data_IF_924970528690
#
_entry.id   IF_924970528690
#
_cell.length_a   1.000
_cell.length_b   1.000
_cell.length_c   1.000
_cell.angle_alpha   90.00
_cell.angle_beta   90.00
_cell.angle_gamma   90.00
#
_symmetry.space_group_name_H-M   'P 1'
#
loop_
_entity.id
_entity.type
_entity.pdbx_description
1 polymer ?
#
# COMPACT_ATOMS: atom_id res chain seq x y z
N UNK A 1 -63.82 19.44 -13.66
CA UNK A 1 -63.68 18.09 -12.71
C UNK A 1 -62.50 17.47 -13.51
N UNK A 2 -61.63 17.17 -12.62
CA UNK A 2 -60.61 16.28 -12.66
C UNK A 2 -59.36 16.66 -12.28
N UNK A 3 -58.81 16.35 -11.45
CA UNK A 3 -57.41 16.41 -11.12
C UNK A 3 -56.70 15.44 -11.09
N UNK A 4 -55.08 15.45 -11.76
CA UNK A 4 -54.15 14.56 -11.29
C UNK A 4 -52.61 15.71 -10.57
N UNK A 5 -52.37 15.26 -9.67
CA UNK A 5 -51.23 15.81 -8.55
C UNK A 5 -50.43 14.71 -9.18
N UNK A 6 -49.25 14.83 -9.67
CA UNK A 6 -47.99 14.06 -9.74
C UNK A 6 -46.75 14.24 -9.29
N UNK A 7 -46.44 13.64 -8.35
CA UNK A 7 -45.50 13.46 -7.00
C UNK A 7 -44.19 13.50 -7.57
N UNK A 8 -43.30 14.07 -6.72
CA UNK A 8 -41.35 13.83 -6.54
C UNK A 8 -41.31 14.11 -7.53
N UNK A 9 -40.17 14.83 -7.57
CA UNK A 9 -38.84 14.88 -8.20
C UNK A 9 -37.37 16.17 -7.45
N UNK A 10 -37.40 15.72 -6.15
CA UNK A 10 -36.35 16.55 -5.74
C UNK A 10 -35.26 16.96 -6.39
N UNK A 11 -34.76 18.22 -6.98
CA UNK A 11 -34.17 19.29 -7.53
C UNK A 11 -32.90 19.32 -6.90
N UNK A 12 -32.23 17.83 -6.90
CA UNK A 12 -30.46 18.04 -6.41
C UNK A 12 -29.49 17.29 -7.03
N UNK A 13 -29.68 17.78 -8.44
CA UNK A 13 -28.42 17.52 -9.47
C UNK A 13 -27.14 18.44 -8.90
N UNK A 14 -26.29 17.31 -7.64
CA UNK A 14 -25.73 18.37 -7.03
C UNK A 14 -24.63 17.25 -6.18
N UNK A 15 -23.95 15.68 -6.80
CA UNK A 15 -24.04 15.08 -6.07
C UNK A 15 -22.49 14.11 -7.43
N UNK A 16 -21.78 15.13 -8.18
CA UNK A 16 -20.90 14.67 -9.06
C UNK A 16 -19.85 13.76 -8.63
N UNK A 17 -19.61 12.85 -9.70
CA UNK A 17 -18.95 11.52 -9.32
C UNK A 17 -17.40 11.25 -8.81
N UNK A 18 -17.13 12.62 -8.36
CA UNK A 18 -16.14 12.52 -7.00
C UNK A 18 -16.02 12.88 -5.64
N UNK A 19 -17.37 12.34 -5.19
CA UNK A 19 -17.91 12.82 -4.06
C UNK A 19 -17.45 11.26 -3.33
N UNK A 20 -16.87 10.54 -3.96
CA UNK A 20 -16.37 8.88 -3.08
C UNK A 20 -15.31 9.13 -2.87
N UNK A 21 -13.66 10.60 -4.28
CA UNK A 21 -12.79 10.31 -3.59
C UNK A 21 -12.27 11.37 -2.29
N UNK A 22 -13.42 11.93 -1.98
CA UNK A 22 -12.89 13.13 -0.88
C UNK A 22 -13.24 12.92 0.70
N UNK A 23 -14.50 11.61 0.54
CA UNK A 23 -14.80 10.99 2.03
C UNK A 23 -13.88 9.87 2.65
N UNK A 24 -12.51 9.74 2.15
CA UNK A 24 -11.29 8.80 2.67
C UNK A 24 -10.68 8.90 4.24
N UNK A 25 -10.75 10.34 4.51
CA UNK A 25 -10.07 10.51 5.79
C UNK A 25 -10.83 10.89 6.94
N UNK A 26 -12.28 10.84 7.43
CA UNK A 26 -12.02 10.74 8.76
C UNK A 26 -12.61 9.54 9.39
N UNK A 27 -11.79 8.09 9.75
CA UNK A 27 -12.50 6.64 10.68
C UNK A 27 -10.63 5.79 10.22
N UNK A 28 -10.85 6.20 11.75
CA UNK A 28 -9.82 4.83 12.42
C UNK A 28 -7.99 4.52 11.93
N UNK A 29 -7.41 4.67 12.70
CA UNK A 29 -7.35 4.87 13.81
C UNK A 29 -6.12 4.28 14.54
N UNK A 30 -5.89 4.26 15.58
CA UNK A 30 -4.58 3.68 16.39
C UNK A 30 -3.70 3.53 15.89
N UNK A 31 -2.79 4.09 16.79
CA UNK A 31 -1.41 3.77 17.50
C UNK A 31 -0.05 4.14 16.16
N UNK A 32 0.37 5.07 16.02
CA UNK A 32 1.91 5.39 16.18
C UNK A 32 2.72 5.03 17.38
N UNK A 33 2.81 3.61 17.70
CA UNK A 33 4.06 3.41 18.31
C UNK A 33 4.89 2.28 17.49
N UNK A 34 5.92 3.14 16.71
CA UNK A 34 6.73 2.63 15.82
C UNK A 34 6.45 2.00 15.13
N UNK A 35 6.07 2.46 13.74
CA UNK A 35 5.81 1.90 12.58
C UNK A 35 6.91 0.90 12.64
N UNK A 36 7.03 -0.57 12.45
CA UNK A 36 7.66 -1.37 12.33
C UNK A 36 7.61 -1.61 10.42
N UNK A 37 8.89 -1.27 9.94
CA UNK A 37 8.45 -1.41 8.55
C UNK A 37 8.28 -2.71 7.71
N UNK A 38 7.46 -2.24 7.11
CA UNK A 38 6.64 -3.66 6.58
C UNK A 38 7.17 -4.99 5.65
N UNK A 39 8.72 -4.43 5.96
CA UNK A 39 9.46 -5.67 5.13
C UNK A 39 10.93 -5.84 6.00
N UNK A 40 10.59 -5.64 7.30
CA UNK A 40 11.83 -6.26 7.87
C UNK A 40 11.90 -7.97 7.96
N UNK A 41 12.68 -8.08 7.87
CA UNK A 41 13.17 -9.86 7.45
C UNK A 41 14.27 -9.90 8.82
N UNK A 42 13.92 -10.80 9.77
CA UNK A 42 15.17 -11.39 10.43
C UNK A 42 16.45 -12.30 9.77
N UNK A 43 17.67 -11.82 9.53
CA UNK A 43 18.77 -12.12 9.18
C UNK A 43 19.90 -13.10 10.12
N UNK A 44 19.29 -13.82 11.45
CA UNK A 44 19.67 -14.31 12.13
C UNK A 44 20.72 -15.37 11.59
N UNK A 45 22.03 -15.76 11.96
CA UNK A 45 22.61 -16.66 11.20
C UNK A 45 22.90 -16.99 9.27
N UNK A 46 22.16 -15.27 9.50
CA UNK A 46 22.85 -15.34 7.70
C UNK A 46 24.24 -14.78 7.08
N UNK A 47 24.92 -15.29 6.04
CA UNK A 47 26.27 -15.14 5.97
C UNK A 47 26.45 -13.90 4.34
N UNK A 48 26.82 -12.90 4.53
CA UNK A 48 26.82 -12.06 3.54
C UNK A 48 28.28 -12.34 2.53
N UNK A 49 27.70 -11.72 1.59
CA UNK A 49 28.91 -12.08 0.16
C UNK A 49 28.98 -11.69 -0.93
N UNK A 50 29.78 -10.91 -1.29
CA UNK A 50 30.05 -10.54 -2.58
C UNK A 50 29.53 -11.10 -3.79
N UNK A 51 28.77 -10.93 -4.52
CA UNK A 51 28.00 -11.21 -5.65
C UNK A 51 29.10 -11.42 -6.73
N UNK A 52 29.46 -11.81 -6.90
CA UNK A 52 31.06 -12.24 -8.15
C UNK A 52 30.67 -13.11 -8.90
N UNK A 53 29.75 -13.68 -9.18
CA UNK A 53 28.99 -14.21 -10.41
C UNK A 53 28.53 -13.71 -11.74
N UNK A 54 27.66 -11.89 -10.67
CA UNK A 54 27.71 -10.99 -11.70
C UNK A 54 28.57 -9.65 -11.89
N UNK A 55 30.15 -10.53 -12.86
CA UNK A 55 31.15 -9.73 -12.89
C UNK A 55 30.88 -8.48 -13.20
N UNK A 56 29.68 -7.49 -13.64
CA UNK A 56 29.24 -6.49 -14.14
C UNK A 56 28.48 -5.76 -13.46
N UNK A 57 28.03 -5.89 -12.23
CA UNK A 57 27.61 -4.94 -10.85
C UNK A 57 28.52 -4.76 -9.98
N UNK A 58 28.28 -3.14 -9.98
CA UNK A 58 28.90 -2.65 -8.92
C UNK A 58 28.60 -2.70 -7.55
N UNK A 59 28.30 -3.31 -6.45
CA UNK A 59 27.88 -3.22 -5.18
C UNK A 59 26.81 -4.27 -5.54
N UNK A 60 27.21 -5.20 -5.74
CA UNK A 60 26.20 -6.43 -5.76
C UNK A 60 26.13 -7.50 -4.68
N UNK A 61 25.46 -7.66 -3.75
CA UNK A 61 25.93 -8.61 -2.16
C UNK A 61 24.58 -9.42 -2.66
N UNK A 62 24.59 -10.90 -2.00
CA UNK A 62 23.72 -12.01 -1.61
C UNK A 62 24.34 -12.41 -0.16
N UNK A 63 23.04 -12.73 0.46
CA UNK A 63 22.51 -12.40 1.71
C UNK A 63 21.92 -14.47 1.70
N UNK A 64 22.81 -14.97 2.06
CA UNK A 64 22.41 -16.47 2.12
C UNK A 64 22.59 -16.58 3.51
N UNK A 65 20.50 -16.95 3.97
CA UNK A 65 19.99 -16.73 5.17
C UNK A 65 19.38 -18.59 5.25
N UNK A 66 19.25 -19.29 6.43
CA UNK A 66 18.85 -20.35 6.36
C UNK A 66 17.49 -20.68 5.33
N UNK A 67 16.44 -19.61 5.51
CA UNK A 67 15.55 -19.66 4.92
C UNK A 67 15.02 -18.85 3.17
N UNK A 68 16.03 -18.29 3.08
CA UNK A 68 16.06 -17.48 1.85
C UNK A 68 17.52 -16.87 1.60
N UNK A 69 17.55 -17.15 0.11
CA UNK A 69 18.58 -16.11 -0.41
C UNK A 69 18.14 -14.82 -0.72
N UNK A 70 19.00 -13.86 -0.73
CA UNK A 70 18.53 -12.22 -0.94
C UNK A 70 19.97 -11.68 -2.04
N UNK A 71 19.41 -11.47 -3.08
CA UNK A 71 20.57 -10.08 -3.70
C UNK A 71 19.85 -8.83 -3.37
N UNK A 72 21.03 -7.92 -3.31
CA UNK A 72 20.93 -6.48 -3.01
C UNK A 72 22.25 -5.99 -3.84
N UNK A 73 21.55 -4.97 -4.79
CA UNK A 73 22.10 -4.31 -5.88
C UNK A 73 21.98 -2.89 -5.62
#
# INVERSE_FOLDING_TARGET
GGGSQNSYSSSEHGSGLLGRWLSSHYHGGVHDEKSVPHHTVNLLTSTIKVDAEQSDLRFCFRIISPSKNYTLQ
#
